data_IF_627837360879
#
_entry.id   IF_627837360879
#
_cell.length_a   1.000
_cell.length_b   1.000
_cell.length_c   1.000
_cell.angle_alpha   90.00
_cell.angle_beta   90.00
_cell.angle_gamma   90.00
#
_symmetry.space_group_name_H-M   'P 1'
#
loop_
_entity.id
_entity.type
_entity.pdbx_description
1 polymer ?
#
# COMPACT_ATOMS: atom_id res chain seq x y z
N UNK A 1 -17.66 5.34 3.06
CA UNK A 1 -16.89 6.45 3.31
C UNK A 1 -17.01 7.29 5.01
N UNK A 2 -17.98 8.17 5.12
CA UNK A 2 -18.59 9.00 6.04
C UNK A 2 -18.59 8.30 7.48
N UNK A 3 -18.98 7.10 7.21
CA UNK A 3 -20.37 5.94 8.44
C UNK A 3 -18.57 5.98 9.23
N UNK A 4 -17.57 5.78 8.72
CA UNK A 4 -15.91 4.97 9.18
C UNK A 4 -15.20 6.41 9.78
N UNK A 5 -15.60 7.41 8.63
CA UNK A 5 -14.54 8.68 9.19
C UNK A 5 -13.43 8.36 8.21
N UNK A 6 -13.36 8.14 7.24
CA UNK A 6 -12.87 7.60 6.04
C UNK A 6 -12.60 9.01 5.20
N UNK A 7 -11.95 10.04 5.18
CA UNK A 7 -11.72 11.18 4.47
C UNK A 7 -11.46 10.89 2.81
N UNK A 8 -10.00 10.25 2.89
CA UNK A 8 -9.79 9.45 0.93
C UNK A 8 -9.78 8.27 1.08
N UNK A 9 -9.45 7.53 -0.35
CA UNK A 9 -9.70 6.24 -0.23
C UNK A 9 -8.29 6.41 -1.13
N UNK A 10 -7.67 5.02 -1.37
CA UNK A 10 -6.79 4.43 -2.25
C UNK A 10 -7.02 3.48 -2.83
N UNK A 11 -7.96 3.29 -4.09
CA UNK A 11 -8.47 1.96 -4.93
C UNK A 11 -7.34 1.21 -6.03
N UNK A 12 -7.71 0.44 -6.41
CA UNK A 12 -6.43 0.03 -7.40
C UNK A 12 -7.32 -0.68 -8.49
N UNK A 13 -6.85 -0.48 -9.62
CA UNK A 13 -7.31 -1.24 -10.96
C UNK A 13 -6.52 -2.55 -10.93
N UNK A 14 -7.13 -3.14 -10.67
CA UNK A 14 -6.45 -4.95 -10.54
C UNK A 14 -6.13 -5.43 -12.08
N UNK A 15 -7.30 -5.11 -13.17
CA UNK A 15 -6.89 -5.31 -14.36
C UNK A 15 -6.58 -3.79 -15.10
N UNK A 16 -5.62 -3.70 -16.15
CA UNK A 16 -5.92 -2.87 -17.11
C UNK A 16 -7.22 -2.27 -17.62
N UNK A 17 -7.67 -3.35 -17.88
CA UNK A 17 -9.33 -2.85 -18.59
C UNK A 17 -10.30 -2.05 -17.42
N UNK A 18 -10.12 -1.64 -16.31
CA UNK A 18 -10.89 -1.45 -15.24
C UNK A 18 -10.11 0.48 -15.07
N UNK A 19 -8.89 0.90 -16.16
CA UNK A 19 -8.60 2.10 -15.13
C UNK A 19 -9.28 2.95 -16.23
N UNK A 20 -10.42 3.03 -17.13
CA UNK A 20 -10.92 4.22 -17.49
C UNK A 20 -12.32 4.18 -17.05
N UNK A 21 -12.73 3.46 -15.83
CA UNK A 21 -13.94 3.47 -15.21
C UNK A 21 -13.19 4.03 -13.85
N UNK A 22 -12.15 3.61 -13.41
CA UNK A 22 -11.76 4.23 -11.97
C UNK A 22 -11.25 5.39 -12.03
N UNK A 23 -10.54 5.83 -13.46
CA UNK A 23 -11.12 7.49 -13.39
C UNK A 23 -11.82 8.28 -13.55
N UNK A 24 -12.78 7.71 -13.96
CA UNK A 24 -14.13 8.40 -14.06
C UNK A 24 -14.61 8.53 -12.17
N UNK A 25 -15.01 7.32 -11.85
CA UNK A 25 -14.87 7.25 -10.48
C UNK A 25 -13.84 8.47 -9.79
N UNK A 26 -12.45 8.55 -9.80
CA UNK A 26 -11.87 9.82 -9.46
C UNK A 26 -12.44 10.86 -9.56
N UNK A 27 -12.83 11.52 -10.70
CA UNK A 27 -13.74 12.45 -11.36
C UNK A 27 -14.65 12.58 -10.36
N UNK A 28 -15.99 11.52 -10.34
CA UNK A 28 -17.30 12.40 -9.65
C UNK A 28 -16.67 12.17 -8.17
N UNK A 29 -15.77 11.28 -7.61
CA UNK A 29 -15.26 11.59 -6.07
C UNK A 29 -14.91 12.84 -6.02
N UNK A 30 -14.54 13.30 -6.37
CA UNK A 30 -14.29 14.96 -5.86
C UNK A 30 -13.03 15.23 -5.19
N UNK A 31 -12.01 14.51 -5.54
CA UNK A 31 -10.61 14.95 -5.28
C UNK A 31 -10.68 13.53 -3.30
N UNK A 32 -11.38 12.89 -3.63
CA UNK A 32 -11.49 11.75 -2.03
C UNK A 32 -11.55 10.47 -2.87
N UNK A 33 -10.85 9.74 -3.72
CA UNK A 33 -10.31 8.69 -4.46
C UNK A 33 -9.22 9.27 -5.07
N UNK A 34 -7.69 8.70 -5.11
CA UNK A 34 -6.72 8.18 -5.52
C UNK A 34 -6.77 6.60 -6.19
N UNK A 35 -6.07 6.53 -7.16
CA UNK A 35 -5.67 4.85 -7.90
C UNK A 35 -4.66 4.61 -8.41
N UNK A 36 -4.10 3.54 -8.08
CA UNK A 36 -3.09 3.10 -8.87
C UNK A 36 -3.42 1.99 -9.90
N UNK A 37 -3.15 1.72 -10.95
CA UNK A 37 -3.21 0.34 -12.11
C UNK A 37 -1.94 -0.50 -11.86
N UNK A 38 -2.74 -1.92 -12.00
CA UNK A 38 -1.60 -3.08 -12.25
C UNK A 38 -0.93 -2.70 -13.55
N UNK A 39 0.28 -2.81 -13.41
CA UNK A 39 0.83 -2.48 -14.92
C UNK A 39 2.04 -4.30 -14.99
N UNK A 40 2.14 -4.62 -16.00
CA UNK A 40 3.25 -5.52 -16.44
C UNK A 40 4.27 -4.99 -17.16
N UNK A 41 5.17 -4.31 -16.75
CA UNK A 41 6.63 -4.02 -16.91
C UNK A 41 6.96 -4.53 -18.29
N UNK A 42 6.81 -6.18 -18.58
CA UNK A 42 7.24 -7.03 -19.66
C UNK A 42 6.83 -6.85 -20.82
N UNK A 43 5.02 -6.11 -20.63
CA UNK A 43 4.04 -5.95 -21.49
C UNK A 43 4.98 -4.67 -22.59
N UNK A 44 4.43 -5.38 -24.07
CA UNK A 44 4.85 -4.12 -24.58
C UNK A 44 4.01 -2.82 -24.75
N UNK A 45 4.68 -1.45 -24.67
CA UNK A 45 4.26 -0.05 -24.39
C UNK A 45 3.74 0.31 -22.94
N UNK A 46 4.88 -0.58 -22.00
CA UNK A 46 4.50 -0.67 -20.73
C UNK A 46 4.89 0.90 -20.51
N UNK A 47 5.75 1.49 -20.49
CA UNK A 47 6.03 2.89 -20.41
C UNK A 47 5.13 4.05 -20.90
N UNK A 48 4.57 3.91 -22.09
CA UNK A 48 3.79 4.58 -22.70
C UNK A 48 1.99 4.08 -22.27
N UNK A 49 1.90 3.16 -21.57
CA UNK A 49 0.42 2.64 -20.69
C UNK A 49 0.50 3.65 -19.40
N UNK A 50 1.43 3.47 -18.58
CA UNK A 50 2.25 4.69 -17.52
C UNK A 50 1.81 5.83 -17.97
N UNK A 51 2.23 6.47 -18.47
CA UNK A 51 2.34 7.89 -19.00
C UNK A 51 0.92 8.06 -18.83
N UNK A 52 0.10 7.49 -19.89
CA UNK A 52 -1.15 7.41 -19.90
C UNK A 52 -1.96 7.13 -18.72
N UNK A 53 -1.57 6.48 -17.66
CA UNK A 53 -2.51 6.35 -16.23
C UNK A 53 -1.88 7.62 -15.35
N UNK A 54 -0.71 8.61 -15.91
CA UNK A 54 -0.19 9.60 -14.87
C UNK A 54 -1.35 10.95 -15.49
N UNK A 55 -1.69 11.01 -16.92
CA UNK A 55 -2.43 12.04 -17.49
C UNK A 55 -3.91 11.66 -17.06
N UNK A 56 -4.11 10.57 -17.06
CA UNK A 56 -5.47 10.11 -16.68
C UNK A 56 -6.11 10.51 -14.85
N UNK A 57 -4.72 10.79 -14.10
CA UNK A 57 -4.71 11.48 -12.52
C UNK A 57 -4.66 10.24 -11.70
N UNK A 58 -4.13 9.53 -12.28
CA UNK A 58 -3.58 8.02 -11.72
C UNK A 58 -2.36 8.06 -10.65
N UNK A 59 -2.17 8.20 -9.02
CA UNK A 59 -1.18 8.09 -8.14
C UNK A 59 0.47 7.63 -8.81
N UNK A 60 -0.10 6.77 -9.42
CA UNK A 60 1.34 5.62 -9.87
C UNK A 60 0.51 4.16 -10.21
N UNK A 61 1.72 3.03 -10.20
CA UNK A 61 1.24 1.75 -10.14
C UNK A 61 1.67 0.51 -9.20
N UNK A 62 1.14 -0.53 -9.36
CA UNK A 62 0.94 -1.36 -8.80
C UNK A 62 1.59 -3.00 -9.51
N UNK A 63 2.76 -3.22 -9.62
CA UNK A 63 3.26 -4.04 -9.51
C UNK A 63 3.94 -5.48 -9.19
N UNK A 64 3.63 -6.49 -9.39
CA UNK A 64 3.88 -7.82 -8.45
C UNK A 64 5.13 -8.68 -9.53
N UNK A 65 6.12 -8.35 -8.76
CA UNK A 65 6.93 -9.31 -9.33
C UNK A 65 7.15 -10.75 -9.55
N UNK A 66 6.55 -11.40 -8.42
CA UNK A 66 6.39 -12.67 -8.49
C UNK A 66 5.21 -13.65 -9.38
N UNK A 67 4.08 -12.57 -9.54
CA UNK A 67 3.08 -12.46 -10.97
C UNK A 67 4.02 -12.79 -12.41
N UNK A 68 4.02 -11.89 -12.60
CA UNK A 68 4.51 -11.18 -13.76
C UNK A 68 5.82 -11.83 -14.36
N UNK A 69 6.87 -12.44 -12.95
CA UNK A 69 7.94 -13.35 -13.37
C UNK A 69 9.48 -12.44 -13.91
N UNK A 70 8.98 -10.84 -13.32
CA UNK A 70 10.63 -10.09 -13.49
C UNK A 70 10.70 -9.85 -12.51
N UNK A 71 12.32 -9.02 -11.86
CA UNK A 71 13.36 -8.68 -10.55
C UNK A 71 12.56 -7.38 -10.54
N UNK A 72 12.45 -6.38 -9.51
CA UNK A 72 12.86 -5.16 -9.51
C UNK A 72 13.88 -4.64 -10.04
N UNK A 73 15.03 -4.80 -9.85
CA UNK A 73 16.31 -4.58 -10.36
C UNK A 73 16.89 -5.17 -11.92
N UNK A 74 15.61 -5.84 -12.25
CA UNK A 74 16.11 -6.08 -13.43
C UNK A 74 15.73 -5.26 -14.63
N UNK A 75 15.83 -5.42 -15.58
CA UNK A 75 16.02 -4.30 -16.97
C UNK A 75 14.37 -4.06 -17.45
N UNK A 76 13.63 -4.91 -16.97
CA UNK A 76 12.01 -5.33 -17.57
C UNK A 76 11.30 -3.90 -17.19
N UNK A 77 11.91 -3.77 -15.91
CA UNK A 77 11.45 -2.43 -15.08
C UNK A 77 11.75 -0.88 -15.22
N UNK A 78 13.03 -0.79 -15.69
CA UNK A 78 13.67 0.39 -15.73
C UNK A 78 12.92 1.40 -16.46
N UNK A 79 12.59 0.82 -17.84
CA UNK A 79 11.80 2.10 -18.81
C UNK A 79 10.09 2.42 -18.12
N UNK A 80 9.83 1.70 -17.41
CA UNK A 80 8.66 1.58 -16.34
C UNK A 80 8.94 3.22 -14.75
N UNK A 81 10.25 2.56 -14.40
CA UNK A 81 10.34 3.54 -13.05
C UNK A 81 10.88 4.95 -13.73
N UNK A 82 11.14 5.36 -15.39
CA UNK A 82 12.03 6.29 -15.44
C UNK A 82 10.51 6.92 -15.87
N UNK A 83 9.78 6.59 -16.09
CA UNK A 83 8.14 7.05 -16.70
C UNK A 83 7.52 8.07 -14.78
N UNK A 84 8.41 6.52 -13.77
CA UNK A 84 7.95 7.03 -12.53
C UNK A 84 8.85 8.12 -11.73
N UNK A 85 9.60 8.32 -12.19
CA UNK A 85 10.67 9.63 -11.85
C UNK A 85 10.67 10.39 -12.10
N UNK A 86 9.77 10.64 -13.33
CA UNK A 86 9.73 12.06 -14.14
C UNK A 86 8.85 12.72 -13.10
N UNK A 87 7.53 11.92 -12.51
CA UNK A 87 6.30 12.79 -12.26
C UNK A 87 6.65 12.43 -10.75
N UNK A 88 7.57 11.79 -9.88
CA UNK A 88 7.77 11.45 -8.59
C UNK A 88 6.78 10.57 -8.16
N UNK A 89 5.95 9.70 -9.28
CA UNK A 89 4.87 8.64 -8.85
C UNK A 89 5.04 7.69 -7.70
N UNK A 90 4.03 7.26 -7.32
CA UNK A 90 4.07 5.61 -6.58
C UNK A 90 4.34 4.45 -7.29
N UNK A 91 5.62 3.54 -7.20
CA UNK A 91 5.64 1.82 -7.18
C UNK A 91 4.85 1.55 -6.16
N UNK A 92 3.96 0.81 -6.27
CA UNK A 92 3.42 -0.40 -5.05
C UNK A 92 4.13 -1.72 -5.12
N UNK A 93 5.47 -2.05 -5.13
CA UNK A 93 5.47 -3.30 -5.14
C UNK A 93 5.63 -4.27 -4.43
N UNK A 94 4.22 -5.17 -4.98
CA UNK A 94 4.05 -6.68 -3.92
C UNK A 94 5.15 -7.37 -3.84
N UNK A 95 5.54 -7.66 -2.41
CA UNK A 95 6.49 -8.10 -1.75
C UNK A 95 6.31 -9.12 -1.28
N UNK A 96 6.61 -10.34 -1.22
CA UNK A 96 6.48 -11.82 -0.41
C UNK A 96 5.32 -12.57 -0.67
N UNK A 97 4.52 -13.14 0.34
CA UNK A 97 3.70 -13.76 -0.18
C UNK A 97 2.65 -13.23 -0.70
N UNK A 98 1.77 -13.80 -1.76
CA UNK A 98 0.79 -13.64 -2.28
C UNK A 98 -0.07 -14.81 -2.50
N UNK A 99 -1.36 -14.42 -2.41
CA UNK A 99 -2.37 -14.83 -2.27
C UNK A 99 -3.44 -14.24 -2.73
N UNK A 100 -3.92 -14.52 -4.28
CA UNK A 100 -4.84 -14.00 -5.14
C UNK A 100 -6.00 -15.22 -5.10
N UNK A 101 -6.74 -15.66 -3.58
CA UNK A 101 -8.01 -16.27 -4.00
C UNK A 101 -9.29 -16.62 -4.61
N UNK A 102 -9.38 -15.45 -5.35
CA UNK A 102 -10.14 -15.86 -6.57
C UNK A 102 -9.53 -16.73 -7.99
N UNK A 103 -8.55 -16.28 -8.06
CA UNK A 103 -7.53 -17.54 -8.76
C UNK A 103 -8.15 -19.13 -8.43
N UNK A 104 -8.00 -19.56 -7.18
CA UNK A 104 -8.19 -20.81 -6.84
C UNK A 104 -9.80 -20.96 -6.59
N UNK A 105 -10.53 -20.13 -6.53
CA UNK A 105 -12.62 -20.37 -7.18
C UNK A 105 -12.23 -20.85 -8.83
N UNK A 106 -11.71 -20.03 -9.47
CA UNK A 106 -11.76 -20.11 -10.87
C UNK A 106 -10.54 -21.76 -11.35
N UNK A 107 -9.71 -22.34 -10.37
CA UNK A 107 -8.98 -23.32 -11.08
C UNK A 107 -7.67 -22.62 -11.60
N UNK A 108 -7.12 -21.39 -11.59
CA UNK A 108 -6.40 -20.91 -12.56
C UNK A 108 -5.15 -21.31 -11.38
N UNK A 109 -4.44 -21.71 -12.24
CA UNK A 109 -2.86 -22.00 -11.39
C UNK A 109 -2.45 -20.93 -10.87
N UNK A 110 -1.97 -21.03 -9.36
CA UNK A 110 -0.66 -20.19 -8.97
C UNK A 110 0.57 -20.06 -9.27
N UNK A 111 1.43 -19.45 -10.70
CA UNK A 111 2.64 -19.37 -10.72
C UNK A 111 3.71 -19.00 -10.48
N UNK A 112 3.35 -18.44 -9.14
CA UNK A 112 4.11 -17.37 -8.53
C UNK A 112 5.75 -17.70 -8.20
N UNK A 113 6.63 -17.30 -8.89
CA UNK A 113 8.17 -17.01 -7.99
C UNK A 113 8.00 -16.06 -7.20
N UNK A 114 8.26 -16.69 -5.95
CA UNK A 114 8.21 -15.79 -4.52
C UNK A 114 9.60 -15.38 -4.71
N UNK A 115 10.92 -15.86 -5.01
CA UNK A 115 12.32 -15.22 -5.45
C UNK A 115 12.17 -14.13 -5.97
N UNK A 116 11.39 -13.49 -6.90
CA UNK A 116 11.33 -12.22 -7.73
C UNK A 116 10.63 -11.30 -6.80
N UNK A 117 10.15 -11.87 -5.71
CA UNK A 117 9.17 -10.72 -4.92
C UNK A 117 10.12 -10.32 -3.61
N UNK A 118 11.33 -10.69 -3.52
CA UNK A 118 12.18 -9.91 -2.46
C UNK A 118 12.60 -8.76 -2.28
N UNK A 119 11.88 -8.13 -1.15
CA UNK A 119 12.32 -6.40 -1.08
C UNK A 119 13.64 -6.39 -1.08
N UNK A 120 14.94 -6.58 -1.13
CA UNK A 120 16.11 -6.50 -1.34
C UNK A 120 16.46 -6.15 -2.67
N UNK A 121 15.81 -6.60 -4.03
CA UNK A 121 15.51 -6.48 -5.31
C UNK A 121 15.22 -5.07 -5.47
N UNK A 122 14.51 -4.29 -4.36
CA UNK A 122 14.43 -2.83 -4.67
C UNK A 122 15.48 -1.51 -4.65
N UNK A 123 16.48 -2.39 -3.50
CA UNK A 123 17.04 -1.48 -3.13
C UNK A 123 18.46 -0.77 -4.20
N UNK A 124 19.04 -1.27 -5.42
CA UNK A 124 19.21 -0.57 -6.51
C UNK A 124 18.33 0.12 -6.90
N UNK A 125 16.82 -0.42 -7.83
CA UNK A 125 15.89 0.49 -7.92
C UNK A 125 15.95 2.14 -7.22
N UNK A 126 15.65 1.62 -6.09
CA UNK A 126 15.32 2.81 -5.60
C UNK A 126 16.18 3.86 -5.25
N UNK A 127 17.32 3.41 -5.14
CA UNK A 127 18.97 4.33 -5.31
C UNK A 127 18.85 4.91 -6.82
N UNK A 128 18.90 4.00 -7.97
CA UNK A 128 18.61 5.14 -9.43
C UNK A 128 17.03 6.12 -9.32
N UNK A 129 16.21 5.65 -8.35
CA UNK A 129 15.10 6.64 -8.74
C UNK A 129 15.11 7.05 -7.56
N UNK A 130 15.44 8.24 -6.91
CA UNK A 130 14.92 8.63 -5.99
C UNK A 130 13.88 9.77 -5.45
N UNK A 131 13.23 10.38 -6.61
CA UNK A 131 12.10 10.76 -6.68
C UNK A 131 10.55 9.92 -6.84
N UNK A 132 11.07 8.45 -6.87
CA UNK A 132 9.83 7.59 -6.97
C UNK A 132 9.70 7.27 -5.89
N UNK A 133 8.29 7.06 -5.46
CA UNK A 133 8.27 6.66 -4.10
C UNK A 133 7.85 5.32 -4.16
N UNK A 134 9.11 4.18 -3.51
CA UNK A 134 8.53 3.16 -3.81
C UNK A 134 7.60 2.49 -2.30
N UNK A 135 6.73 1.50 -2.80
CA UNK A 135 5.71 1.35 -1.20
C UNK A 135 5.69 -0.11 -0.98
N UNK A 136 6.45 -1.05 -0.13
CA UNK A 136 6.34 -2.55 -0.04
C UNK A 136 4.78 -2.98 0.95
N UNK A 137 3.97 -3.00 0.54
CA UNK A 137 2.37 -3.68 0.87
C UNK A 137 2.42 -4.49 1.92
N UNK A 138 1.78 -4.42 3.16
CA UNK A 138 1.57 -5.73 3.97
C UNK A 138 2.89 -5.99 4.61
N UNK A 139 3.40 -4.79 5.25
CA UNK A 139 5.28 -5.24 5.78
C UNK A 139 6.26 -5.87 5.30
N UNK A 140 5.78 -6.55 3.65
CA UNK A 140 6.56 -7.43 2.86
C UNK A 140 5.93 -8.58 3.10
N UNK A 141 4.87 -8.67 3.44
CA UNK A 141 4.00 -10.24 3.73
C UNK A 141 5.10 -11.06 3.66
N UNK A 142 6.01 -11.27 4.69
CA UNK A 142 5.82 -12.43 5.16
C UNK A 142 7.55 -12.41 5.54
N UNK A 143 7.90 -11.20 4.28
CA UNK A 143 9.51 -10.96 4.15
C UNK A 143 9.58 -9.75 4.71
N UNK A 144 9.43 -9.74 6.19
CA UNK A 144 9.81 -8.69 6.59
C UNK A 144 10.71 -8.18 7.18
N UNK A 145 11.96 -9.40 7.28
CA UNK A 145 13.25 -9.04 7.83
C UNK A 145 13.89 -8.05 6.75
N UNK A 146 13.73 -8.72 5.17
CA UNK A 146 14.29 -8.18 4.32
C UNK A 146 13.93 -6.82 4.12
N UNK A 147 12.35 -6.67 4.38
CA UNK A 147 11.26 -4.99 4.56
C UNK A 147 12.33 -4.42 5.16
N UNK A 148 12.76 -4.43 6.23
CA UNK A 148 13.21 -3.73 7.23
C UNK A 148 14.52 -3.44 6.80
N UNK A 149 15.78 -3.99 6.16
CA UNK A 149 16.61 -4.17 5.63
C UNK A 149 16.56 -3.46 4.52
N UNK A 150 15.44 -3.18 3.41
CA UNK A 150 15.71 -2.55 2.21
C UNK A 150 15.23 -1.15 2.70
N UNK A 151 14.73 -0.92 3.46
CA UNK A 151 13.72 0.45 4.28
C UNK A 151 15.26 0.93 5.48
N UNK A 152 15.97 0.21 5.70
CA UNK A 152 17.09 0.74 6.20
C UNK A 152 18.48 1.15 5.11
N UNK A 153 18.18 1.13 3.97
CA UNK A 153 19.41 1.67 2.98
C UNK A 153 18.66 2.86 2.45
N UNK A 154 17.10 2.54 2.07
CA UNK A 154 16.50 3.60 1.21
C UNK A 154 15.45 4.61 1.51
N UNK A 155 15.64 6.27 1.53
CA UNK A 155 14.98 6.90 1.98
C UNK A 155 13.50 7.05 1.72
N UNK A 156 13.45 6.57 0.18
CA UNK A 156 12.18 6.64 -0.59
C UNK A 156 11.17 5.21 -0.54
N UNK A 157 11.88 4.41 0.42
CA UNK A 157 10.93 3.17 0.51
C UNK A 157 9.96 3.64 1.72
N UNK A 158 9.10 3.16 1.21
CA UNK A 158 7.76 3.13 2.39
C UNK A 158 7.19 1.60 2.53
N UNK A 159 6.36 1.40 3.74
CA UNK A 159 5.85 -0.17 3.89
C UNK A 159 4.06 0.99 4.15
N UNK A 160 3.14 -0.35 3.77
CA UNK A 160 1.70 -0.11 3.92
C UNK A 160 1.64 -1.27 5.25
N UNK A 161 0.32 -1.10 6.04
CA UNK A 161 0.04 -1.79 7.09
C UNK A 161 -0.60 -2.68 6.99
N UNK A 162 -1.37 -2.31 5.60
CA UNK A 162 -2.47 -3.74 4.95
C UNK A 162 -2.19 -5.60 5.58
N UNK A 163 -2.69 -6.17 6.25
CA UNK A 163 -2.63 -7.39 6.65
C UNK A 163 -3.86 -8.34 6.20
N UNK A 164 -3.86 -8.65 5.21
CA UNK A 164 -5.11 -9.35 4.42
C UNK A 164 -4.91 -10.95 4.12
N UNK A 165 -3.61 -11.18 4.23
CA UNK A 165 -3.13 -12.66 3.80
C UNK A 165 -2.08 -13.26 4.98
N UNK A 166 -2.38 -12.86 6.30
CA UNK A 166 -1.69 -13.31 7.47
C UNK A 166 -0.39 -13.84 7.85
N UNK A 167 -0.15 -13.22 7.29
CA UNK A 167 1.50 -13.33 7.46
C UNK A 167 2.41 -13.62 8.12
N UNK A 168 2.16 -13.24 9.04
CA UNK A 168 2.46 -13.12 10.44
C UNK A 168 3.06 -14.79 11.47
N UNK A 169 1.80 -15.62 10.43
CA UNK A 169 1.79 -16.55 11.00
C UNK A 169 3.30 -18.04 10.23
N UNK A 170 3.98 -17.35 9.48
CA UNK A 170 5.23 -17.87 8.42
C UNK A 170 6.30 -17.43 9.40
N UNK A 171 6.16 -16.66 10.38
CA UNK A 171 7.22 -16.39 11.15
C UNK A 171 8.41 -17.18 11.82
N UNK A 172 9.41 -17.58 12.17
CA UNK A 172 10.22 -18.34 12.55
C UNK A 172 9.56 -18.40 14.19
N UNK A 173 9.23 -16.89 14.70
CA UNK A 173 8.94 -16.47 15.82
C UNK A 173 7.79 -15.97 16.43
N UNK A 174 6.83 -15.94 17.01
CA UNK A 174 5.14 -15.58 17.46
C UNK A 174 5.94 -14.41 17.61
N UNK A 175 4.72 -13.72 16.67
CA UNK A 175 5.12 -12.06 16.62
C UNK A 175 3.70 -11.22 17.01
N UNK A 176 3.05 -10.28 17.80
CA UNK A 176 2.13 -9.98 17.58
C UNK A 176 2.17 -8.62 16.69
N UNK A 177 0.95 -7.52 16.38
CA UNK A 177 1.04 -6.83 15.38
C UNK A 177 1.84 -6.00 16.25
N UNK A 178 1.66 -5.44 16.92
CA UNK A 178 2.73 -4.17 17.95
C UNK A 178 4.29 -4.60 17.93
N UNK A 179 4.48 -5.94 17.77
CA UNK A 179 5.56 -6.21 17.59
C UNK A 179 6.48 -5.90 16.29
N UNK A 180 5.48 -5.97 15.21
CA UNK A 180 5.44 -5.24 14.11
C UNK A 180 5.78 -3.91 13.87
N UNK A 181 4.67 -3.58 14.33
CA UNK A 181 4.86 -1.96 14.21
C UNK A 181 6.11 -1.53 15.04
N UNK A 182 6.68 -1.98 16.24
CA UNK A 182 7.57 -1.43 16.81
C UNK A 182 8.97 -1.54 15.96
N UNK A 183 9.26 -2.89 15.65
CA UNK A 183 10.33 -2.83 14.79
C UNK A 183 10.31 -2.31 13.45
N UNK A 184 9.21 -1.59 12.65
CA UNK A 184 8.58 -0.92 11.32
C UNK A 184 9.06 0.14 12.03
N UNK A 185 8.21 0.65 12.53
CA UNK A 185 8.82 2.11 12.98
C UNK A 185 10.43 2.62 13.66
N UNK A 186 11.04 1.94 14.34
CA UNK A 186 12.42 1.29 14.43
C UNK A 186 13.32 1.98 13.20
N UNK A 187 12.74 1.75 11.96
CA UNK A 187 13.29 1.61 10.60
C UNK A 187 12.90 2.66 9.89
N UNK A 188 11.57 2.93 9.84
CA UNK A 188 10.53 3.96 9.10
C UNK A 188 10.59 5.13 9.59
N UNK A 189 10.48 4.92 10.75
CA UNK A 189 9.95 6.16 12.03
C UNK A 189 8.44 6.39 11.56
N UNK A 190 7.95 6.95 11.73
CA UNK A 190 5.81 7.39 11.70
C UNK A 190 6.01 8.11 10.57
N UNK A 191 7.07 8.50 9.79
CA UNK A 191 6.95 8.86 8.62
C UNK A 191 6.67 8.21 7.16
N UNK A 192 6.98 7.12 7.49
CA UNK A 192 7.21 6.18 6.30
C UNK A 192 6.48 4.68 6.07
N UNK A 193 5.47 4.69 6.90
CA UNK A 193 4.17 3.68 7.51
C UNK A 193 3.32 4.32 6.79
N UNK A 194 2.44 4.01 5.87
CA UNK A 194 1.52 3.76 5.27
C UNK A 194 0.16 3.27 5.87
N UNK A 195 -0.98 3.48 6.38
CA UNK A 195 -1.93 2.76 6.80
C UNK A 195 -2.74 2.41 5.42
N UNK A 196 -3.42 1.06 5.56
CA UNK A 196 -3.94 0.00 4.94
C UNK A 196 -5.10 -0.96 5.10
N UNK A 197 -5.51 -1.92 4.31
CA UNK A 197 -6.98 -2.12 5.51
C UNK A 197 -6.72 -3.46 4.39
N UNK A 198 -6.60 -3.21 2.90
CA UNK A 198 -6.54 -4.26 2.10
C UNK A 198 -7.99 -4.76 1.91
N UNK A 199 -8.80 -3.79 1.81
CA UNK A 199 -10.45 -4.32 1.76
C UNK A 199 -10.88 -4.03 0.40
N UNK A 200 -11.87 -5.11 0.18
CA UNK A 200 -12.33 -4.53 -1.39
C UNK A 200 -14.03 -4.76 -1.54
N UNK A 201 -14.25 -3.42 -2.44
CA UNK A 201 -15.65 -3.94 -2.35
C UNK A 201 -16.36 -4.57 -2.36
N UNK A 202 -15.98 -5.71 -2.98
CA UNK A 202 -17.14 -6.99 -2.93
C UNK A 202 -16.49 -8.52 -2.69
N UNK A 203 -16.42 -8.92 -1.87
CA UNK A 203 -17.57 -9.37 -0.97
C UNK A 203 -17.25 -9.02 0.46
N UNK A 204 -16.20 -8.54 0.71
CA UNK A 204 -15.66 -7.91 2.69
C UNK A 204 -16.24 -6.73 2.55
N UNK A 205 -16.17 -6.19 1.66
CA UNK A 205 -16.15 -4.17 1.96
C UNK A 205 -15.10 -3.87 3.28
N UNK A 206 -15.66 -2.86 3.55
CA UNK A 206 -14.53 -1.94 4.65
C UNK A 206 -14.12 -2.77 5.97
N UNK A 207 -13.08 -3.24 6.15
CA UNK A 207 -12.21 -3.59 7.21
C UNK A 207 -12.34 -2.80 8.61
N UNK A 208 -13.02 -2.64 9.18
CA UNK A 208 -13.24 -1.94 10.48
C UNK A 208 -12.34 -2.72 12.00
N UNK A 209 -12.29 -4.16 11.88
CA UNK A 209 -11.66 -4.79 12.35
C UNK A 209 -9.63 -4.52 12.07
N UNK A 210 -9.83 -4.49 10.92
CA UNK A 210 -7.71 -3.65 10.59
C UNK A 210 -7.88 -2.53 11.24
N UNK A 211 -8.72 -1.64 11.27
CA UNK A 211 -8.55 -0.47 11.67
C UNK A 211 -8.38 -0.66 13.15
N UNK A 212 -9.08 -1.43 13.73
CA UNK A 212 -8.98 -1.01 15.25
C UNK A 212 -7.89 -1.69 16.22
N UNK A 213 -7.66 -3.07 15.10
CA UNK A 213 -6.12 -3.44 15.60
C UNK A 213 -4.94 -2.81 15.37
N UNK A 214 -4.75 -1.95 14.05
CA UNK A 214 -4.26 -1.07 14.30
C UNK A 214 -4.03 -0.42 15.08
N UNK A 215 -4.64 0.61 15.38
CA UNK A 215 -4.98 1.75 17.01
C UNK A 215 -4.39 0.83 17.82
N UNK A 216 -5.13 -0.18 17.89
CA UNK A 216 -4.54 -0.81 19.48
C UNK A 216 -2.83 -1.10 19.42
N UNK A 217 -2.78 -1.50 18.43
CA UNK A 217 -0.67 -2.04 18.37
C UNK A 217 -0.10 -0.63 18.15
N UNK A 218 -0.79 0.26 17.97
CA UNK A 218 0.27 1.64 17.73
C UNK A 218 -0.12 2.37 18.78
N UNK A 219 -0.77 2.65 19.85
CA UNK A 219 -1.04 2.40 21.40
C UNK A 219 0.01 1.70 21.76
N UNK A 220 0.19 0.51 21.77
CA UNK A 220 1.18 -0.32 22.47
C UNK A 220 2.48 0.15 22.46
N UNK A 221 2.42 0.53 20.98
CA UNK A 221 3.94 0.97 20.70
C UNK A 221 4.44 2.84 21.52
N UNK A 222 3.78 3.40 21.95
CA UNK A 222 4.19 4.65 22.70
C UNK A 222 4.16 5.80 22.06
N UNK A 223 3.47 5.63 20.91
CA UNK A 223 3.84 6.37 19.28
C UNK A 223 2.14 7.65 20.17
N UNK A 224 2.96 9.10 20.08
CA UNK A 224 1.96 10.30 20.45
C UNK A 224 1.10 10.49 19.05
N UNK A 225 0.06 11.44 19.26
CA UNK A 225 -1.08 12.03 18.62
C UNK A 225 -0.10 12.04 17.06
N UNK A 226 0.78 12.80 17.07
CA UNK A 226 1.42 13.07 15.56
C UNK A 226 1.67 11.90 14.52
N UNK A 227 2.31 10.45 15.91
CA UNK A 227 2.87 9.78 14.70
C UNK A 227 1.71 9.15 14.66
N UNK A 228 1.11 9.04 15.15
CA UNK A 228 -0.40 7.97 14.59
C UNK A 228 -1.41 8.81 13.82
N UNK A 229 -1.30 10.00 13.57
CA UNK A 229 -2.31 10.94 12.84
C UNK A 229 -0.98 10.49 11.43
N UNK A 230 0.34 10.60 11.32
CA UNK A 230 1.56 10.72 10.47
C UNK A 230 0.76 9.23 9.66
N UNK A 231 0.58 7.92 10.74
CA UNK A 231 0.63 6.86 9.71
C UNK A 231 -0.76 6.74 9.25
N UNK A 232 -1.85 7.02 10.20
CA UNK A 232 -3.01 6.94 9.72
C UNK A 232 -3.58 7.46 8.15
N UNK A 233 -3.08 9.14 8.26
CA UNK A 233 -3.51 9.59 7.65
C UNK A 233 -2.51 10.51 6.54
N UNK A 234 -1.69 10.97 7.80
CA UNK A 234 -0.76 12.39 7.06
C UNK A 234 0.47 11.89 5.91
N UNK A 235 0.73 10.54 6.22
CA UNK A 235 1.91 10.10 4.89
C UNK A 235 1.41 9.40 3.78
N UNK A 236 0.31 9.22 3.64
CA UNK A 236 -0.32 8.84 2.19
C UNK A 236 -0.99 10.16 1.76
N UNK A 237 -1.48 11.58 2.44
CA UNK A 237 -1.55 12.37 1.96
C UNK A 237 -0.05 13.45 1.35
N UNK A 238 0.76 13.18 2.07
CA UNK A 238 1.94 14.22 1.99
C UNK A 238 2.33 13.41 0.41
N UNK A 239 2.46 11.99 0.30
CA UNK A 239 2.31 10.86 -0.79
C UNK A 239 1.60 11.22 -2.32
N UNK A 240 0.58 11.41 -1.63
CA UNK A 240 -0.25 11.53 -3.07
C UNK A 240 -0.73 12.58 -3.50
N UNK A 241 0.52 14.33 -2.91
CA UNK A 241 -0.03 15.55 -3.03
C UNK A 241 -1.57 15.99 -2.40
N UNK A 242 -2.20 15.26 -1.62
CA UNK A 242 -3.59 15.75 -1.18
C UNK A 242 -2.91 17.25 -0.54
N UNK A 243 -4.06 18.32 -0.85
CA UNK A 243 -4.37 19.51 0.02
C UNK A 243 -4.75 18.99 1.04
N UNK A 244 -4.42 19.52 2.35
CA UNK A 244 -5.34 19.65 3.60
C UNK A 244 -7.07 20.17 3.10
N UNK A 245 -7.66 19.45 3.63
CA UNK A 245 -9.17 19.71 3.34
C UNK A 245 -9.41 20.88 4.93
N UNK A 246 -9.65 22.01 4.53
CA UNK A 246 -9.72 23.17 5.35
C UNK A 246 -11.13 22.89 6.36
N UNK A 247 -12.22 21.80 5.49
CA UNK A 247 -13.50 21.60 5.96
C UNK A 247 -13.80 20.52 6.96
N UNK A 248 -13.22 19.75 7.88
CA UNK A 248 -13.44 18.78 8.24
C UNK A 248 -13.47 19.30 9.73
N UNK A 249 -15.14 19.62 10.14
CA UNK A 249 -14.80 18.89 11.85
C UNK A 249 -14.47 18.37 12.70
N UNK A 250 -13.41 18.58 13.49
CA UNK A 250 -12.81 17.71 14.41
C UNK A 250 -14.17 17.54 15.56
N UNK A 251 -14.41 15.86 14.67
CA UNK A 251 -15.68 15.28 15.68
C UNK A 251 -14.83 13.98 15.70
N UNK A 252 -14.31 14.50 17.38
CA UNK A 252 -13.98 13.21 18.27
C UNK A 252 -15.40 12.37 18.55
N UNK A 253 -15.35 11.16 18.14
CA UNK A 253 -16.57 10.54 18.02
C UNK A 253 -16.35 9.64 19.90
N UNK A 254 -17.35 10.37 20.42
CA UNK A 254 -17.58 10.21 22.02
C UNK A 254 -18.65 9.05 21.83
N UNK A 255 -17.41 7.67 22.32
CA UNK A 255 -18.41 6.36 23.03
C UNK A 255 -19.20 6.70 23.72
N UNK A 256 -20.44 6.71 23.53
CA UNK A 256 -21.60 6.42 24.68
C UNK A 256 -21.71 5.02 25.33
N UNK A 257 -21.10 5.18 26.13
CA UNK A 257 -21.25 3.51 27.01
C UNK A 257 -22.57 3.88 27.53
N UNK A 258 -23.14 2.91 26.77
CA UNK A 258 -24.78 2.90 27.13
C UNK A 258 -24.52 1.42 28.17
N UNK A 259 -25.06 1.49 29.12
CA UNK A 259 -24.93 0.67 30.31
C UNK A 259 -26.70 0.92 30.33
N UNK A 260 -27.23 -0.25 29.50
CA UNK A 260 -28.51 -0.53 29.05
C UNK A 260 -29.01 -1.38 30.43
N UNK A 261 -29.79 -0.85 31.81
CA UNK A 261 -30.28 -2.08 32.72
C UNK A 261 -31.39 -2.31 32.00
N UNK A 262 -31.80 -3.82 32.55
CA UNK A 262 -32.70 -4.88 33.30
C UNK A 262 -32.54 -6.14 32.08
#
# INVERSE_FOLDING_TARGET
MERHGVQHLVSFASHPSEAPVLAECMELANGRLSSLSVVDPRAEGAPERVRRLLDLGFSGVLLFPAMHGYRPDGPELADVLDVLEEDGAVALVHCGLLEVRLRDHFGIPRNYDLSLANPLHLILAADDHPRTHFVIPHFGAGMFRETLMAGTQCSNLYVDTSSSNSWIRTQTRALRLADVFERALGVFGSRRILFGTDSSVFPRGWRHDILVAQREALGACGLDGRGKNDILHGNAARLLGLEPRTDAPATTPTIESGTGRS
#
